data_IF_302330106397
#
_entry.id   IF_302330106397
#
_cell.length_a   1.000
_cell.length_b   1.000
_cell.length_c   1.000
_cell.angle_alpha   90.00
_cell.angle_beta   90.00
_cell.angle_gamma   90.00
#
_symmetry.space_group_name_H-M   'P 1'
#
loop_
_entity.id
_entity.type
_entity.pdbx_description
1 polymer ?
#
# COMPACT_ATOMS: atom_id res chain seq x y z
N UNK A 1 21.70 -14.97 -4.88
CA UNK A 1 22.08 -13.37 -4.76
C UNK A 1 20.61 -13.00 -3.97
N UNK A 2 20.68 -12.50 -3.17
CA UNK A 2 19.84 -12.45 -2.22
C UNK A 2 19.28 -11.02 -2.32
N UNK A 3 18.71 -10.18 -2.92
CA UNK A 3 18.22 -8.84 -3.11
C UNK A 3 17.59 -8.71 -2.14
N UNK A 4 18.06 -7.55 -0.83
CA UNK A 4 17.22 -7.90 0.94
C UNK A 4 16.63 -6.31 0.98
N UNK A 5 17.53 -5.36 0.17
CA UNK A 5 16.94 -3.87 0.31
C UNK A 5 16.19 -3.71 -0.38
N UNK A 6 15.03 -2.82 -0.46
CA UNK A 6 14.69 -2.18 -1.24
C UNK A 6 14.40 -0.81 -0.59
N UNK A 7 14.70 0.06 -0.94
CA UNK A 7 14.96 1.48 -0.65
C UNK A 7 13.79 2.38 -0.65
N UNK A 8 12.81 2.22 -1.40
CA UNK A 8 11.96 3.00 -1.95
C UNK A 8 10.15 2.55 -2.36
N UNK A 9 10.35 2.06 -0.97
CA UNK A 9 8.68 1.11 -1.26
C UNK A 9 7.75 1.98 -0.74
N UNK A 10 6.39 2.15 -1.22
CA UNK A 10 5.16 2.94 -0.85
C UNK A 10 4.52 2.20 -0.44
N UNK A 11 3.87 2.19 0.47
CA UNK A 11 3.11 1.28 1.48
C UNK A 11 1.28 1.64 1.00
N UNK A 12 0.61 1.33 -0.14
CA UNK A 12 -0.48 1.75 -0.77
C UNK A 12 -1.52 1.60 0.37
N UNK A 13 -1.01 0.07 0.76
CA UNK A 13 -2.60 -0.12 1.76
C UNK A 13 -2.02 -0.53 3.46
N UNK A 14 -1.04 -0.07 3.96
CA UNK A 14 -0.35 0.15 5.06
C UNK A 14 1.02 -0.28 5.43
N UNK A 15 1.24 -1.38 6.55
CA UNK A 15 2.11 -2.09 7.08
C UNK A 15 1.79 -2.83 7.79
N UNK A 16 1.72 -3.84 8.10
CA UNK A 16 1.27 -5.11 9.20
C UNK A 16 2.24 -4.96 10.35
N UNK A 17 3.18 -4.11 10.32
CA UNK A 17 4.02 -4.05 11.54
C UNK A 17 3.90 -2.97 12.46
N UNK A 18 3.13 -2.14 12.01
CA UNK A 18 2.68 -0.69 12.44
C UNK A 18 1.28 -1.11 13.00
N UNK A 19 1.04 0.27 14.11
CA UNK A 19 -0.29 0.15 14.44
C UNK A 19 -0.66 1.94 14.28
N UNK A 20 -2.16 2.17 14.38
CA UNK A 20 -2.79 3.48 14.67
C UNK A 20 -3.67 3.58 15.59
N UNK A 21 -3.58 4.73 15.83
CA UNK A 21 -5.46 5.11 16.98
C UNK A 21 -6.37 5.12 15.61
N UNK A 22 -7.39 4.67 15.85
CA UNK A 22 -8.55 4.67 15.16
C UNK A 22 -8.90 6.28 14.31
N UNK A 23 -9.28 7.15 15.67
CA UNK A 23 -9.19 8.41 15.40
C UNK A 23 -8.14 9.36 14.67
N UNK A 24 -6.81 8.66 15.07
CA UNK A 24 -5.72 9.65 14.99
C UNK A 24 -4.65 8.70 13.78
N UNK A 25 -5.07 8.75 12.43
CA UNK A 25 -4.95 7.88 11.63
C UNK A 25 -3.12 8.30 11.32
N UNK A 26 -2.80 9.85 11.37
CA UNK A 26 -1.22 10.03 10.78
C UNK A 26 -0.15 9.70 12.31
N UNK A 27 -0.90 8.91 12.79
CA UNK A 27 0.06 8.96 14.20
C UNK A 27 0.51 7.28 14.50
N UNK A 28 1.27 7.13 13.82
CA UNK A 28 1.95 5.69 13.45
C UNK A 28 2.69 5.12 14.09
N UNK A 29 2.30 3.80 14.72
CA UNK A 29 3.63 3.25 15.36
C UNK A 29 4.17 1.98 15.08
N UNK A 30 5.41 1.89 15.27
CA UNK A 30 6.38 0.18 15.03
C UNK A 30 5.75 -0.34 16.33
N UNK A 31 4.78 -1.78 15.81
CA UNK A 31 4.38 -2.65 16.66
C UNK A 31 5.28 -3.92 16.75
N UNK A 32 5.84 -4.08 15.16
CA UNK A 32 6.70 -5.14 15.48
C UNK A 32 6.00 -6.34 14.96
N UNK A 33 5.85 -7.22 16.28
CA UNK A 33 5.03 -8.76 16.12
C UNK A 33 4.17 -8.70 17.59
N UNK A 34 3.50 -7.30 18.24
CA UNK A 34 3.19 -7.61 19.52
C UNK A 34 1.22 -7.52 18.80
N UNK A 35 1.09 -8.17 19.59
CA UNK A 35 -0.66 -8.47 19.43
C UNK A 35 -1.58 -6.95 19.94
N UNK A 36 -2.26 -7.07 19.17
CA UNK A 36 -3.12 -5.47 19.61
C UNK A 36 -4.91 -6.58 20.12
N UNK A 37 -5.01 -5.98 21.53
CA UNK A 37 -6.09 -6.11 22.00
C UNK A 37 -7.12 -5.22 21.96
N UNK A 38 -8.13 -5.82 22.05
CA UNK A 38 -8.92 -4.57 22.24
C UNK A 38 -9.40 -3.85 23.33
N UNK A 39 -9.19 -2.49 23.99
CA UNK A 39 -8.79 -1.90 25.22
C UNK A 39 -7.29 -1.14 25.56
N UNK A 40 -6.18 -1.97 24.47
CA UNK A 40 -5.31 -1.04 23.87
C UNK A 40 -5.47 0.30 23.14
N UNK A 41 -5.03 1.53 24.17
CA UNK A 41 -5.26 2.89 23.94
C UNK A 41 -4.25 3.03 22.94
N UNK A 42 -4.23 3.95 21.90
CA UNK A 42 -3.34 5.03 21.44
C UNK A 42 -3.00 6.17 22.61
N UNK A 43 -2.06 7.00 21.85
CA UNK A 43 -1.44 7.83 23.31
C UNK A 43 -2.63 9.13 23.60
N UNK A 44 -3.68 8.99 22.53
CA UNK A 44 -4.75 9.93 22.65
C UNK A 44 -6.01 9.31 23.14
N UNK A 45 -6.22 8.06 23.26
CA UNK A 45 -7.59 7.56 23.92
C UNK A 45 -7.87 6.57 23.74
N UNK A 46 -7.94 6.65 22.00
CA UNK A 46 -8.60 5.67 20.95
C UNK A 46 -8.16 4.15 20.70
N UNK A 47 -8.91 3.72 20.65
CA UNK A 47 -8.28 2.39 20.49
C UNK A 47 -7.23 2.00 19.26
N UNK A 48 -6.37 1.08 19.43
CA UNK A 48 -4.57 0.91 18.61
C UNK A 48 -6.19 -0.15 17.27
N UNK A 49 -5.18 0.09 16.10
CA UNK A 49 -5.94 -1.13 15.44
C UNK A 49 -4.38 -1.14 14.30
N UNK A 50 -4.35 -1.81 13.55
CA UNK A 50 -3.63 -2.45 12.93
C UNK A 50 -3.26 -1.14 11.65
N UNK A 51 -2.42 -0.70 11.38
CA UNK A 51 -2.09 0.24 10.07
C UNK A 51 -2.23 -0.15 8.69
N UNK A 52 -3.22 -0.35 8.67
CA UNK A 52 -3.72 -1.56 7.34
C UNK A 52 -5.02 -0.50 7.03
N UNK A 53 -4.98 -0.32 5.59
CA UNK A 53 -6.05 0.34 4.73
C UNK A 53 -7.17 -1.05 4.72
N UNK A 54 -8.28 -0.83 4.84
CA UNK A 54 -9.66 -1.47 4.97
C UNK A 54 -10.29 -1.45 3.62
N UNK A 55 -11.33 -2.76 3.17
CA UNK A 55 -12.52 -2.03 2.13
C UNK A 55 -13.06 -0.79 2.55
N UNK A 56 -13.24 0.18 1.57
CA UNK A 56 -14.11 1.12 2.20
C UNK A 56 -13.81 2.64 2.72
N UNK A 57 -12.03 2.02 2.99
CA UNK A 57 -10.90 3.25 3.63
C UNK A 57 -10.42 3.84 2.43
N UNK A 58 -10.54 5.16 2.54
CA UNK A 58 -9.18 6.16 1.42
C UNK A 58 -7.86 5.47 1.82
N UNK A 59 -7.43 5.29 0.15
CA UNK A 59 -5.96 4.69 0.34
C UNK A 59 -5.38 6.20 0.31
N UNK A 60 -4.67 6.46 1.32
CA UNK A 60 -3.86 8.02 1.61
C UNK A 60 -2.82 8.25 0.77
N UNK A 61 -2.29 7.26 0.37
CA UNK A 61 -0.89 7.20 -0.98
C UNK A 61 -1.07 7.45 -2.22
N UNK A 62 -2.51 7.34 -2.61
CA UNK A 62 -2.85 7.24 -3.96
C UNK A 62 -2.11 7.91 -4.86
N UNK A 63 -2.30 9.26 -4.43
CA UNK A 63 -2.12 10.80 -5.33
C UNK A 63 -0.85 10.80 -5.71
N UNK A 64 0.06 10.61 -4.38
CA UNK A 64 1.61 10.09 -4.34
C UNK A 64 2.01 9.08 -5.52
N UNK A 65 1.38 7.73 -5.25
CA UNK A 65 1.72 6.93 -6.48
C UNK A 65 1.10 7.43 -7.71
N UNK A 66 0.19 7.57 -8.00
CA UNK A 66 -0.23 8.56 -9.66
C UNK A 66 0.85 8.96 -10.03
N UNK A 67 1.32 10.39 -9.09
CA UNK A 67 2.37 10.83 -9.58
C UNK A 67 3.63 10.44 -9.94
N UNK A 68 4.34 9.03 -9.01
CA UNK A 68 5.28 8.40 -9.15
C UNK A 68 5.16 7.44 -11.01
N UNK A 69 3.56 7.16 -11.09
CA UNK A 69 3.62 6.30 -11.95
C UNK A 69 3.36 7.20 -13.52
N UNK A 70 2.91 8.75 -13.27
CA UNK A 70 3.09 9.44 -14.45
C UNK A 70 4.18 9.79 -14.99
N UNK A 71 5.32 10.07 -14.27
CA UNK A 71 6.59 10.28 -14.60
C UNK A 71 7.10 8.58 -15.14
N UNK A 72 6.69 7.51 -15.10
CA UNK A 72 7.77 6.04 -15.28
C UNK A 72 7.68 6.38 -16.88
N UNK A 73 9.15 6.17 -17.38
CA UNK A 73 9.32 5.27 -18.46
C UNK A 73 8.62 3.98 -18.86
N UNK A 74 8.50 2.80 -17.34
CA UNK A 74 8.52 1.56 -17.98
C UNK A 74 7.68 1.56 -16.23
N UNK A 75 6.46 0.83 -16.53
CA UNK A 75 5.41 0.09 -15.55
C UNK A 75 6.15 -0.97 -15.61
N UNK A 76 6.31 -1.75 -14.47
CA UNK A 76 6.28 -3.30 -14.02
C UNK A 76 4.89 -3.51 -13.06
N UNK A 77 4.03 -4.37 -13.46
CA UNK A 77 2.73 -4.70 -12.91
C UNK A 77 3.09 -6.31 -12.65
N UNK A 78 3.27 -6.89 -11.14
CA UNK A 78 3.80 -7.97 -10.68
C UNK A 78 2.54 -8.37 -9.53
N UNK A 79 2.09 -9.57 -9.97
CA UNK A 79 1.46 -9.99 -8.57
C UNK A 79 0.21 -9.82 -8.40
N UNK A 80 -0.48 -9.10 -9.11
CA UNK A 80 -1.70 -8.56 -9.08
C UNK A 80 -2.70 -8.85 -9.85
N UNK A 81 -3.89 -9.71 -9.58
CA UNK A 81 -5.24 -9.70 -10.68
C UNK A 81 -5.78 -8.15 -11.13
N UNK A 82 -5.55 -6.88 -10.98
CA UNK A 82 -5.92 -5.54 -11.32
C UNK A 82 -7.08 -5.26 -10.93
N UNK A 83 -7.60 -6.12 -10.10
CA UNK A 83 -9.35 -5.83 -9.14
C UNK A 83 -9.52 -5.02 -7.77
N UNK A 84 -8.75 -4.53 -7.32
CA UNK A 84 -8.44 -3.56 -5.86
C UNK A 84 -8.70 -2.19 -6.31
N UNK A 85 -9.48 -1.06 -6.61
CA UNK A 85 -9.28 0.26 -6.65
C UNK A 85 -9.49 0.80 -5.65
N UNK A 86 -8.55 1.70 -5.63
CA UNK A 86 -7.83 2.66 -6.48
C UNK A 86 -6.75 1.95 -7.30
N UNK A 87 -6.27 0.80 -6.46
CA UNK A 87 -4.80 0.92 -6.85
C UNK A 87 -4.39 0.18 -8.59
N UNK A 88 -5.41 -0.71 -8.75
CA UNK A 88 -6.05 -1.44 -10.20
C UNK A 88 -5.56 -0.21 -11.52
N UNK A 89 -6.25 0.70 -10.84
CA UNK A 89 -6.47 2.51 -11.96
C UNK A 89 -5.25 2.91 -12.12
N UNK A 90 -4.10 2.70 -11.48
CA UNK A 90 -2.82 3.14 -11.68
C UNK A 90 -2.25 2.85 -12.69
N UNK A 91 -2.63 1.55 -13.83
CA UNK A 91 -1.62 1.45 -15.12
C UNK A 91 -2.09 2.51 -15.76
N UNK A 92 -3.57 2.80 -15.79
CA UNK A 92 -3.90 3.99 -16.70
C UNK A 92 -3.72 5.08 -16.76
N UNK A 93 -2.48 5.78 -15.72
CA UNK A 93 -1.88 7.00 -15.20
C UNK A 93 -0.14 6.78 -15.97
N UNK A 94 0.17 5.26 -16.44
CA UNK A 94 1.33 5.85 -16.99
C UNK A 94 0.88 6.36 -18.10
N UNK A 95 2.03 7.19 -19.11
CA UNK A 95 2.30 8.11 -20.27
C UNK A 95 2.43 6.96 -21.49
N UNK A 96 1.75 8.15 -22.29
CA UNK A 96 1.35 7.15 -23.82
C UNK A 96 2.72 6.01 -24.24
N UNK A 97 4.02 6.64 -23.75
CA UNK A 97 5.43 6.53 -24.32
C UNK A 97 5.84 5.46 -23.43
N UNK A 98 5.27 5.10 -21.98
CA UNK A 98 5.47 4.37 -21.13
C UNK A 98 5.45 2.70 -21.20
N UNK A 99 6.62 1.94 -21.41
CA UNK A 99 6.32 0.00 -21.49
C UNK A 99 5.47 -0.41 -20.74
N UNK A 100 4.46 -1.25 -20.55
CA UNK A 100 3.53 -1.28 -19.54
C UNK A 100 4.05 -3.33 -19.30
N UNK A 101 4.19 -3.83 -19.10
CA UNK A 101 4.77 -5.60 -18.21
C UNK A 101 3.32 -6.03 -17.46
N UNK A 102 3.24 -6.85 -17.96
CA UNK A 102 2.25 -7.67 -16.35
C UNK A 102 2.99 -8.77 -16.28
N UNK A 103 3.44 -8.52 -15.07
CA UNK A 103 3.69 -10.46 -14.75
C UNK A 103 2.91 -10.93 -13.84
N UNK A 104 2.24 -11.75 -14.11
CA UNK A 104 1.35 -12.77 -13.28
C UNK A 104 1.80 -14.23 -13.67
N UNK A 105 1.75 -15.51 -12.61
CA UNK A 105 2.08 -16.44 -12.60
C UNK A 105 0.75 -17.28 -13.50
N UNK A 106 -0.47 -17.05 -13.32
CA UNK A 106 -1.65 -17.44 -13.96
C UNK A 106 -1.86 -16.92 -15.65
N UNK A 107 -1.14 -17.55 -16.47
CA UNK A 107 -1.23 -17.15 -17.78
C UNK A 107 -2.79 -17.63 -18.26
N UNK A 108 -3.23 -16.67 -19.01
CA UNK A 108 -4.71 -16.82 -19.64
C UNK A 108 -4.94 -17.78 -20.27
N UNK A 109 -5.63 -18.98 -19.51
CA UNK A 109 -6.45 -20.33 -20.04
C UNK A 109 -7.08 -19.99 -21.14
#
# INVERSE_FOLDING_TARGET
>A
MKWTSQESVLHLHGELRKARGEHYPDKVYTSGSQEIALGDLCEGGSQLRPHIVWFGEEVPLITDAKALVQAASHLLVIGTSLNVYPAAGLVHHAPYGCEKILIDPDTFS
#
